data_IF_266976451617
#
_entry.id   IF_266976451617
#
_cell.length_a   1.000
_cell.length_b   1.000
_cell.length_c   1.000
_cell.angle_alpha   90.00
_cell.angle_beta   90.00
_cell.angle_gamma   90.00
#
_symmetry.space_group_name_H-M   'P 1'
#
loop_
_entity.id
_entity.type
_entity.pdbx_description
1 polymer ?
#
# COMPACT_ATOMS: atom_id res chain seq x y z
N UNK A 1 -21.57 -10.82 -6.48
CA UNK A 1 -21.53 -9.66 -5.72
C UNK A 1 -23.07 -9.69 -6.05
N UNK A 2 -23.62 -10.45 -6.49
CA UNK A 2 -25.65 -9.84 -6.32
C UNK A 2 -26.00 -9.73 -4.99
N UNK A 3 -25.41 -9.86 -4.05
CA UNK A 3 -26.12 -9.70 -2.76
C UNK A 3 -25.31 -8.22 -1.81
N UNK A 4 -24.47 -7.88 -2.37
CA UNK A 4 -23.73 -6.84 -1.84
C UNK A 4 -24.02 -5.44 -2.73
N UNK A 5 -24.73 -4.21 -2.38
CA UNK A 5 -24.50 -3.18 -2.74
C UNK A 5 -23.46 -2.44 -2.54
N UNK A 6 -24.05 -1.26 -3.68
CA UNK A 6 -22.31 -0.77 -3.37
C UNK A 6 -22.46 0.48 -2.07
N UNK A 7 -21.85 0.79 -1.24
CA UNK A 7 -21.72 1.39 0.14
C UNK A 7 -22.01 0.12 1.39
N UNK A 8 -22.30 -0.89 0.87
CA UNK A 8 -22.32 -2.07 1.89
C UNK A 8 -20.71 -1.89 2.74
N UNK A 9 -21.32 -2.56 3.86
CA UNK A 9 -19.84 -2.63 5.00
C UNK A 9 -20.40 -4.05 5.26
N UNK A 10 -18.85 -4.85 5.22
CA UNK A 10 -18.86 -6.03 5.92
C UNK A 10 -18.04 -5.90 6.98
N UNK A 11 -18.74 -5.98 7.97
CA UNK A 11 -17.71 -6.66 9.47
C UNK A 11 -16.65 -7.92 9.30
N UNK A 12 -15.63 -7.96 9.72
CA UNK A 12 -15.21 -9.53 9.79
C UNK A 12 -15.24 -10.37 10.77
N UNK A 13 -15.05 -11.48 11.13
CA UNK A 13 -14.74 -12.22 10.29
C UNK A 13 -15.78 -12.87 9.44
N UNK A 14 -15.40 -12.49 8.03
CA UNK A 14 -15.87 -12.54 6.80
C UNK A 14 -15.50 -13.31 5.37
N UNK A 15 -16.47 -14.11 4.63
CA UNK A 15 -15.82 -14.47 3.71
C UNK A 15 -16.58 -13.65 2.30
N UNK A 16 -16.04 -12.78 1.77
CA UNK A 16 -16.79 -12.92 0.12
C UNK A 16 -16.32 -13.45 -0.88
N UNK A 17 -17.87 -13.80 -1.53
CA UNK A 17 -17.51 -15.13 -2.91
C UNK A 17 -17.64 -13.77 -3.85
N UNK A 18 -16.59 -13.51 -5.07
CA UNK A 18 -16.85 -13.11 -6.16
C UNK A 18 -16.83 -14.01 -7.49
N UNK A 19 -16.95 -13.94 -8.52
CA UNK A 19 -16.81 -14.70 -9.62
C UNK A 19 -15.62 -14.57 -10.30
N UNK A 20 -14.43 -14.28 -10.02
CA UNK A 20 -13.15 -14.19 -9.73
C UNK A 20 -12.11 -14.53 -9.00
N UNK A 21 -12.64 -13.79 -7.69
CA UNK A 21 -11.88 -13.57 -6.15
C UNK A 21 -12.62 -14.23 -5.51
N UNK A 22 -11.79 -14.61 -4.28
CA UNK A 22 -12.33 -15.22 -2.67
C UNK A 22 -11.75 -13.76 -1.96
N UNK A 23 -12.81 -13.02 -0.99
CA UNK A 23 -11.73 -11.74 -0.19
C UNK A 23 -12.06 -12.62 1.34
N UNK A 24 -11.03 -12.93 2.09
CA UNK A 24 -10.98 -13.25 3.12
C UNK A 24 -11.12 -11.68 4.37
N UNK A 25 -12.37 -11.25 4.92
CA UNK A 25 -12.35 -9.95 5.87
C UNK A 25 -11.78 -10.42 7.43
N UNK A 26 -10.35 -10.25 7.46
CA UNK A 26 -10.17 -10.94 8.56
C UNK A 26 -11.15 -10.26 10.26
N UNK A 27 -11.13 -11.26 11.45
CA UNK A 27 -11.14 -10.19 12.71
C UNK A 27 -10.46 -8.78 12.69
N UNK A 28 -11.34 -7.64 12.89
CA UNK A 28 -10.44 -6.21 13.21
C UNK A 28 -10.59 -5.92 11.94
N UNK A 29 -11.15 -6.52 10.82
CA UNK A 29 -10.97 -5.66 9.77
C UNK A 29 -12.35 -5.47 8.87
N UNK A 30 -12.89 -4.51 8.38
CA UNK A 30 -14.18 -4.36 7.62
C UNK A 30 -14.05 -4.17 5.93
N UNK A 31 -14.96 -4.66 5.66
CA UNK A 31 -14.90 -4.39 4.24
C UNK A 31 -15.94 -3.37 3.34
N UNK A 32 -15.35 -2.75 2.49
CA UNK A 32 -16.57 -1.65 2.34
C UNK A 32 -16.65 -2.15 0.46
N UNK A 33 -17.68 -2.35 0.07
CA UNK A 33 -18.08 -2.60 -1.75
C UNK A 33 -18.00 -0.74 -2.14
N UNK A 34 -17.25 -0.49 -3.01
CA UNK A 34 -17.47 0.33 -3.83
C UNK A 34 -17.92 -0.39 -5.44
N UNK A 35 -17.94 1.07 -6.55
CA UNK A 35 -18.43 0.51 -7.63
C UNK A 35 -17.76 -0.41 -8.62
N UNK A 36 -16.06 -0.63 -8.24
CA UNK A 36 -15.22 -1.28 -9.23
C UNK A 36 -14.29 -2.26 -8.58
N UNK A 37 -14.15 -2.03 -6.91
CA UNK A 37 -13.70 -2.47 -5.82
C UNK A 37 -14.04 -2.22 -4.76
N UNK A 38 -13.38 -3.46 -3.88
CA UNK A 38 -13.57 -3.76 -2.28
C UNK A 38 -12.31 -3.06 -1.83
N UNK A 39 -12.46 -1.98 -0.19
CA UNK A 39 -11.62 -1.39 0.55
C UNK A 39 -11.90 -2.41 1.52
N UNK A 40 -10.70 -2.89 1.96
CA UNK A 40 -10.59 -3.78 3.27
C UNK A 40 -9.72 -2.61 4.22
N UNK A 41 -10.74 -2.17 5.17
CA UNK A 41 -10.34 -1.06 6.31
C UNK A 41 -9.85 -2.46 7.31
N UNK A 42 -8.41 -2.03 8.18
CA UNK A 42 -7.77 -2.55 8.96
C UNK A 42 -7.05 -2.16 10.18
N UNK A 43 -8.60 -2.09 11.07
CA UNK A 43 -8.54 -1.57 12.31
C UNK A 43 -7.08 -1.26 12.75
N UNK A 44 -5.79 -1.05 12.87
CA UNK A 44 -4.76 -0.95 13.28
C UNK A 44 -4.72 0.20 14.59
N UNK A 45 -4.89 -0.92 15.53
CA UNK A 45 -4.64 -0.85 16.84
C UNK A 45 -3.25 -1.04 16.88
N UNK A 46 -2.49 -1.19 15.93
CA UNK A 46 -0.97 -0.84 16.38
C UNK A 46 -0.33 0.55 16.30
N UNK A 47 -0.57 0.94 17.22
CA UNK A 47 0.28 2.33 17.68
C UNK A 47 0.98 2.35 16.77
N UNK A 48 1.03 3.45 16.00
CA UNK A 48 2.18 3.80 15.57
C UNK A 48 3.13 4.02 16.56
N UNK A 49 4.47 2.57 16.04
CA UNK A 49 5.46 3.33 17.38
C UNK A 49 5.76 4.05 16.83
N UNK A 50 5.67 5.23 18.21
CA UNK A 50 6.52 6.46 18.05
C UNK A 50 8.14 6.15 17.63
N UNK A 51 8.56 6.69 16.05
CA UNK A 51 9.55 6.55 15.84
C UNK A 51 10.65 7.39 16.95
N UNK A 52 11.21 6.50 17.39
CA UNK A 52 12.51 7.07 18.06
C UNK A 52 13.57 8.27 17.77
N UNK A 53 13.54 9.17 17.97
CA UNK A 53 14.48 10.34 17.14
C UNK A 53 16.08 9.81 18.36
N UNK A 54 16.30 9.04 19.23
CA UNK A 54 17.24 8.92 19.74
C UNK A 54 17.46 7.25 19.36
N UNK A 55 17.18 6.50 18.81
CA UNK A 55 17.62 5.07 18.40
C UNK A 55 17.45 4.64 16.42
N UNK A 56 18.03 4.64 16.29
CA UNK A 56 17.85 3.98 14.69
C UNK A 56 17.83 2.46 14.72
N UNK A 57 16.96 2.09 13.97
CA UNK A 57 16.65 0.66 13.90
C UNK A 57 17.60 0.53 12.19
N UNK A 58 18.73 -0.40 12.15
CA UNK A 58 19.48 -0.15 10.70
C UNK A 58 18.93 -1.06 10.24
N UNK A 59 17.54 -1.78 10.28
CA UNK A 59 17.12 -3.00 9.36
C UNK A 59 16.31 -1.52 8.46
N UNK A 60 15.62 -0.94 9.12
CA UNK A 60 14.53 -0.14 8.25
C UNK A 60 15.65 1.00 7.85
N UNK A 61 16.89 1.47 8.42
CA UNK A 61 17.80 2.33 7.62
C UNK A 61 18.19 1.75 6.32
N UNK A 62 18.22 0.35 6.51
CA UNK A 62 18.95 -0.38 5.22
C UNK A 62 17.72 -0.30 3.93
N UNK A 63 16.30 -0.55 4.42
CA UNK A 63 15.78 -0.70 3.70
C UNK A 63 15.28 0.43 2.79
N UNK A 64 14.99 1.91 3.76
CA UNK A 64 15.09 3.25 3.27
C UNK A 64 16.60 3.77 2.70
N UNK A 65 17.62 3.65 2.31
CA UNK A 65 18.68 3.81 1.79
C UNK A 65 18.48 3.01 0.33
N UNK A 66 18.65 1.70 0.55
CA UNK A 66 18.04 1.09 -0.66
C UNK A 66 17.45 1.70 -1.40
N UNK A 67 15.51 1.95 -1.54
CA UNK A 67 14.71 2.57 -2.09
C UNK A 67 15.12 3.70 -2.33
N UNK A 68 15.94 4.97 -1.57
CA UNK A 68 16.43 6.10 -1.86
C UNK A 68 17.56 6.27 -3.21
N UNK A 69 18.51 5.03 -3.03
CA UNK A 69 19.42 4.84 -3.66
C UNK A 69 18.57 4.60 -5.37
N UNK A 70 18.00 3.90 -5.29
CA UNK A 70 17.17 3.33 -6.50
C UNK A 70 16.69 4.52 -7.05
N UNK A 71 15.95 5.45 -6.16
CA UNK A 71 15.25 6.69 -7.07
C UNK A 71 16.27 7.58 -7.24
N UNK A 72 17.29 7.50 -6.82
CA UNK A 72 18.51 8.95 -7.53
C UNK A 72 19.20 8.03 -8.55
N UNK A 73 19.25 6.81 -8.62
CA UNK A 73 19.76 6.16 -10.37
C UNK A 73 18.92 6.52 -10.95
N UNK A 74 17.44 6.26 -11.37
CA UNK A 74 16.53 6.52 -11.89
C UNK A 74 16.30 7.75 -12.40
N UNK A 75 16.53 8.53 -11.84
CA UNK A 75 16.71 10.20 -11.66
C UNK A 75 17.72 10.65 -12.43
N UNK A 76 18.89 10.13 -11.98
CA UNK A 76 19.98 10.51 -12.52
C UNK A 76 20.21 9.98 -14.41
N UNK A 77 19.80 8.73 -14.58
CA UNK A 77 19.63 8.02 -15.55
C UNK A 77 18.55 9.06 -16.42
N UNK A 78 17.68 9.97 -15.92
CA UNK A 78 16.51 10.66 -17.08
C UNK A 78 17.11 11.75 -17.17
N UNK A 79 18.04 12.49 -16.21
CA UNK A 79 18.56 13.72 -16.05
C UNK A 79 19.92 13.40 -17.67
N UNK A 80 20.47 12.53 -17.88
CA UNK A 80 21.44 12.34 -18.49
C UNK A 80 21.10 12.19 -19.83
N UNK A 81 20.01 11.58 -19.88
CA UNK A 81 18.98 11.73 -21.45
C UNK A 81 18.34 13.29 -21.95
N UNK A 82 17.85 13.99 -20.69
CA UNK A 82 17.74 15.35 -21.06
C UNK A 82 19.16 16.08 -21.17
N UNK A 83 20.11 15.96 -20.55
CA UNK A 83 21.31 16.65 -20.87
C UNK A 83 21.92 16.34 -22.42
N UNK A 84 21.76 14.87 -22.82
CA UNK A 84 22.08 14.48 -24.15
C UNK A 84 21.28 14.83 -25.39
N UNK A 85 19.83 14.70 -24.83
CA UNK A 85 18.74 15.62 -25.80
C UNK A 85 19.03 17.01 -26.15
N UNK A 86 19.58 17.71 -25.75
CA UNK A 86 19.40 19.34 -25.15
C UNK A 86 20.61 19.59 -26.43
N UNK A 87 21.62 18.67 -26.79
CA UNK A 87 22.88 19.19 -27.25
C UNK A 87 23.09 18.76 -28.56
N UNK A 88 21.78 17.97 -29.35
CA UNK A 88 21.79 17.93 -30.43
C UNK A 88 20.76 18.97 -31.22
#
# INVERSE_FOLDING_TARGET
MSDLKIGDVVPGPALILDETQTILVTPGAKAVNLPRHIIIDVDNEKTQEEISLDYVDPILLSVFSNRFMFIAEDMGRTLQKISVSANI
#
